data_IF_628124887934
#
_entry.id   IF_628124887934
#
_cell.length_a   1.000
_cell.length_b   1.000
_cell.length_c   1.000
_cell.angle_alpha   90.00
_cell.angle_beta   90.00
_cell.angle_gamma   90.00
#
_symmetry.space_group_name_H-M   'P 1'
#
loop_
_entity.id
_entity.type
_entity.pdbx_description
1 polymer ?
#
# COMPACT_ATOMS: atom_id res chain seq x y z
N UNK A 1 -40.29 5.44 24.19
CA UNK A 1 -40.62 5.79 22.73
C UNK A 1 -40.85 7.22 22.49
N UNK A 2 -40.47 7.98 21.41
CA UNK A 2 -40.18 9.70 21.37
C UNK A 2 -38.93 10.38 21.09
N UNK A 3 -37.81 10.56 20.27
CA UNK A 3 -37.09 10.93 19.83
C UNK A 3 -36.61 12.38 19.98
N UNK A 4 -35.74 12.74 20.49
CA UNK A 4 -35.45 14.37 20.70
C UNK A 4 -34.78 14.81 19.62
N UNK A 5 -35.50 15.72 18.90
CA UNK A 5 -35.05 16.14 17.64
C UNK A 5 -33.93 17.48 17.75
N UNK A 6 -32.65 17.34 17.83
CA UNK A 6 -31.31 18.05 17.74
C UNK A 6 -31.50 19.26 16.91
N UNK A 7 -32.24 20.50 17.28
CA UNK A 7 -32.17 21.30 16.06
C UNK A 7 -30.85 22.24 16.49
N UNK A 8 -30.02 21.93 14.89
CA UNK A 8 -28.96 22.71 14.35
C UNK A 8 -29.20 23.95 14.08
N UNK A 9 -28.82 24.72 14.51
CA UNK A 9 -29.18 26.25 14.13
C UNK A 9 -27.34 26.50 13.82
N UNK A 10 -27.20 26.68 12.04
CA UNK A 10 -25.79 26.90 11.55
C UNK A 10 -26.76 28.11 10.66
N UNK A 11 -26.30 29.24 11.03
CA UNK A 11 -26.30 30.29 10.25
C UNK A 11 -25.08 30.74 9.94
N UNK A 12 -24.90 29.68 8.43
CA UNK A 12 -23.92 30.70 6.83
C UNK A 12 -22.70 31.35 6.96
N UNK A 13 -21.47 31.30 6.22
CA UNK A 13 -20.97 32.20 5.53
C UNK A 13 -20.39 31.05 4.67
N UNK A 14 -20.95 31.25 3.80
CA UNK A 14 -20.86 30.29 2.47
C UNK A 14 -19.60 31.02 1.90
N UNK A 15 -18.30 30.43 2.03
CA UNK A 15 -17.50 30.69 1.12
C UNK A 15 -17.38 29.90 0.45
N UNK A 16 -17.81 29.82 -0.66
CA UNK A 16 -17.83 28.63 -2.28
C UNK A 16 -16.13 28.28 -2.23
N UNK A 17 -15.90 27.57 -1.63
CA UNK A 17 -14.52 26.96 -1.96
C UNK A 17 -15.04 25.13 -3.14
N UNK A 18 -15.84 25.23 -3.78
CA UNK A 18 -16.16 23.99 -4.74
C UNK A 18 -15.22 24.73 -6.52
N UNK A 19 -13.98 24.66 -6.23
CA UNK A 19 -13.72 25.03 -7.54
C UNK A 19 -12.15 24.04 -7.44
N UNK A 20 -11.64 22.60 -6.50
CA UNK A 20 -10.61 21.85 -7.09
C UNK A 20 -11.29 20.39 -6.76
N UNK A 21 -12.41 19.95 -5.92
CA UNK A 21 -12.62 18.76 -5.56
C UNK A 21 -13.32 18.11 -6.89
N UNK A 22 -14.00 18.76 -7.81
CA UNK A 22 -13.94 17.28 -9.01
C UNK A 22 -13.61 17.27 -9.59
N UNK A 23 -12.31 17.93 -9.92
CA UNK A 23 -11.07 17.22 -10.99
C UNK A 23 -10.54 15.99 -10.26
N UNK A 24 -9.50 16.12 -8.67
CA UNK A 24 -9.17 14.74 -8.19
C UNK A 24 -10.50 13.44 -8.41
N UNK A 25 -11.19 13.76 -7.79
CA UNK A 25 -12.67 12.61 -8.18
C UNK A 25 -12.92 11.97 -9.38
N UNK A 26 -12.93 12.45 -10.01
CA UNK A 26 -13.09 12.14 -11.51
C UNK A 26 -12.05 10.91 -12.19
N UNK A 27 -10.55 11.80 -12.02
CA UNK A 27 -9.71 11.54 -12.65
C UNK A 27 -9.09 10.35 -11.58
N UNK A 28 -9.53 9.66 -10.37
CA UNK A 28 -8.95 8.46 -9.68
C UNK A 28 -10.03 7.57 -10.14
N UNK A 29 -11.26 8.01 -10.45
CA UNK A 29 -12.26 7.17 -10.56
C UNK A 29 -12.08 6.46 -12.24
N UNK A 30 -11.21 7.35 -13.18
CA UNK A 30 -10.72 6.86 -14.18
C UNK A 30 -9.93 6.10 -14.54
N UNK A 31 -8.97 6.35 -13.60
CA UNK A 31 -7.27 5.23 -13.21
C UNK A 31 -7.84 4.00 -12.68
N UNK A 32 -9.15 4.25 -11.69
CA UNK A 32 -9.20 2.89 -11.38
C UNK A 32 -9.92 1.74 -12.19
N UNK A 33 -11.02 2.39 -13.17
CA UNK A 33 -11.64 1.88 -13.93
C UNK A 33 -10.23 1.13 -15.03
N UNK A 34 -9.40 2.30 -15.42
CA UNK A 34 -8.38 1.34 -16.30
C UNK A 34 -7.70 0.63 -15.62
N UNK A 35 -7.51 0.49 -14.55
CA UNK A 35 -6.67 -0.60 -13.40
C UNK A 35 -7.89 -2.06 -13.47
N UNK A 36 -8.77 -2.13 -13.20
CA UNK A 36 -9.67 -3.29 -13.54
C UNK A 36 -10.32 -3.75 -14.88
N UNK A 37 -10.03 -2.97 -15.94
CA UNK A 37 -10.18 -3.43 -17.27
C UNK A 37 -8.83 -4.03 -17.67
N UNK A 38 -8.03 -3.59 -17.45
CA UNK A 38 -6.56 -3.77 -17.48
C UNK A 38 -6.26 -5.57 -16.73
N UNK A 39 -6.75 -5.66 -15.61
CA UNK A 39 -6.33 -6.79 -14.06
C UNK A 39 -7.56 -7.64 -14.97
N UNK A 40 -8.80 -7.41 -15.68
CA UNK A 40 -9.42 -8.58 -16.68
C UNK A 40 -9.00 -9.02 -17.60
N UNK A 41 -8.32 -7.99 -18.88
CA UNK A 41 -7.70 -8.69 -19.90
C UNK A 41 -6.38 -9.42 -19.54
N UNK A 42 -5.25 -9.10 -18.55
CA UNK A 42 -4.46 -9.68 -18.28
C UNK A 42 -4.57 -11.20 -17.60
N UNK A 43 -5.66 -11.58 -17.02
CA UNK A 43 -6.43 -13.18 -16.58
C UNK A 43 -6.63 -13.59 -17.77
N UNK A 44 -7.90 -12.83 -18.90
CA UNK A 44 -7.97 -13.66 -19.91
C UNK A 44 -6.66 -14.32 -21.07
N UNK A 45 -5.31 -13.22 -20.70
CA UNK A 45 -4.31 -13.34 -21.69
C UNK A 45 -3.32 -14.26 -21.35
N UNK A 46 -3.32 -14.82 -19.79
CA UNK A 46 -2.54 -15.83 -19.38
C UNK A 46 -2.43 -16.76 -19.63
N UNK A 47 -3.66 -17.25 -20.59
CA UNK A 47 -3.82 -18.90 -21.26
C UNK A 47 -3.17 -18.59 -22.84
N UNK A 48 -3.36 -17.30 -23.18
CA UNK A 48 -2.51 -17.20 -24.38
C UNK A 48 -0.62 -16.92 -24.57
N UNK A 49 -0.34 -16.74 -24.03
CA UNK A 49 1.46 -16.59 -24.18
C UNK A 49 2.47 -17.92 -24.86
N UNK A 50 1.94 -18.05 -26.15
CA UNK A 50 2.63 -19.29 -26.73
C UNK A 50 3.50 -18.71 -28.15
N UNK A 51 3.31 -17.41 -27.92
CA UNK A 51 4.71 -16.84 -29.19
C UNK A 51 5.53 -15.45 -28.01
N UNK A 52 6.11 -15.30 -28.55
CA UNK A 52 6.92 -13.94 -28.35
C UNK A 52 6.43 -12.55 -27.94
N UNK A 53 5.73 -12.29 -29.08
CA UNK A 53 4.35 -11.24 -29.18
C UNK A 53 3.50 -11.16 -28.18
N UNK A 54 3.20 -12.77 -28.10
CA UNK A 54 2.15 -12.52 -26.76
C UNK A 54 2.37 -12.50 -25.30
N UNK A 55 3.76 -12.82 -25.05
CA UNK A 55 4.57 -12.54 -23.67
C UNK A 55 5.02 -11.55 -24.10
N UNK A 56 5.17 -10.43 -24.91
CA UNK A 56 6.10 -8.95 -24.60
C UNK A 56 4.92 -7.89 -24.48
N UNK A 57 3.76 -8.71 -24.81
CA UNK A 57 1.92 -8.18 -24.66
C UNK A 57 1.65 -8.26 -23.67
N UNK A 58 1.81 -9.27 -22.87
CA UNK A 58 1.66 -9.64 -21.46
C UNK A 58 2.49 -8.81 -20.59
N UNK A 59 3.61 -9.10 -20.80
CA UNK A 59 4.40 -7.94 -20.06
C UNK A 59 4.53 -6.30 -19.98
N UNK A 60 3.85 -6.09 -21.31
CA UNK A 60 3.57 -4.67 -20.85
C UNK A 60 2.26 -4.05 -20.62
N UNK A 61 1.49 -4.79 -21.05
CA UNK A 61 -0.14 -5.15 -19.79
C UNK A 61 0.55 -4.98 -18.28
N UNK A 62 1.29 -5.61 -17.73
CA UNK A 62 1.94 -5.96 -16.83
C UNK A 62 2.56 -4.83 -16.52
N UNK A 63 3.31 -4.19 -17.24
CA UNK A 63 4.04 -2.84 -16.98
C UNK A 63 2.99 -1.39 -16.66
N UNK A 64 2.11 -1.58 -17.74
CA UNK A 64 0.88 -0.12 -17.40
C UNK A 64 0.09 -0.65 -16.30
N UNK A 65 -0.26 -1.74 -15.88
CA UNK A 65 -0.94 -1.83 -14.58
C UNK A 65 -0.47 -1.36 -13.58
N UNK A 66 0.90 -1.81 -13.09
CA UNK A 66 1.53 -0.73 -12.62
C UNK A 66 1.98 0.44 -12.31
N UNK A 67 2.01 1.02 -13.52
CA UNK A 67 2.28 1.89 -13.62
C UNK A 67 0.86 3.05 -13.30
N UNK A 68 0.07 2.71 -13.54
CA UNK A 68 -1.50 3.16 -13.06
C UNK A 68 -1.54 2.73 -11.63
N UNK A 69 -1.10 1.53 -10.91
CA UNK A 69 -1.17 1.59 -9.63
C UNK A 69 -0.49 2.47 -9.11
N UNK A 70 0.69 2.96 -9.39
CA UNK A 70 1.57 3.72 -8.82
C UNK A 70 0.90 5.37 -8.76
N UNK A 71 0.55 5.53 -10.12
CA UNK A 71 -0.62 6.89 -9.92
C UNK A 71 -1.35 6.97 -9.28
N UNK A 72 -1.96 6.28 -9.06
CA UNK A 72 -3.07 6.02 -7.73
C UNK A 72 -2.62 6.04 -6.75
N UNK A 73 -1.93 5.82 -6.30
CA UNK A 73 -1.25 5.69 -4.73
C UNK A 73 -0.79 6.63 -4.67
N UNK A 74 0.09 7.95 -5.30
CA UNK A 74 0.60 9.19 -5.83
C UNK A 74 -0.72 10.04 -5.08
N UNK A 75 -1.55 10.12 -5.94
CA UNK A 75 -2.77 10.26 -5.96
C UNK A 75 -3.28 10.23 -4.77
N UNK A 76 -3.48 9.30 -3.90
CA UNK A 76 -3.50 8.91 -2.63
C UNK A 76 -2.82 9.97 -1.55
N UNK A 77 -1.81 9.43 -1.99
CA UNK A 77 -0.82 10.04 -1.43
C UNK A 77 -0.64 11.76 -1.05
N UNK A 78 -0.98 12.58 -2.07
CA UNK A 78 -1.10 13.80 -2.10
C UNK A 78 -2.08 14.50 -1.55
N UNK A 79 -3.52 13.54 -1.44
CA UNK A 79 -4.77 14.16 -1.51
C UNK A 79 -5.09 14.24 0.37
N UNK A 80 -4.36 12.71 1.03
CA UNK A 80 -4.16 12.45 2.33
C UNK A 80 -3.38 13.45 2.72
N UNK A 81 -2.11 14.16 2.34
CA UNK A 81 -1.15 15.06 2.58
C UNK A 81 -1.75 16.40 3.47
N UNK A 82 -2.76 16.86 2.24
CA UNK A 82 -3.70 17.71 2.12
C UNK A 82 -4.41 17.81 3.55
N UNK A 83 -5.19 16.74 3.24
CA UNK A 83 -6.10 16.45 4.39
C UNK A 83 -5.37 16.14 5.94
N UNK A 84 -4.35 16.51 5.98
CA UNK A 84 -3.55 15.99 7.44
C UNK A 84 -2.69 17.64 7.53
N UNK A 85 -2.58 18.79 6.50
CA UNK A 85 -2.22 19.92 6.55
C UNK A 85 -3.68 20.68 7.00
N UNK A 86 -5.10 20.27 6.65
CA UNK A 86 -6.14 21.13 6.58
C UNK A 86 -6.77 20.78 8.28
N UNK A 87 -6.37 18.94 8.40
CA UNK A 87 -6.35 19.17 10.02
C UNK A 87 -5.79 19.33 11.34
N UNK A 88 -4.27 19.88 10.72
CA UNK A 88 -3.50 20.20 11.75
C UNK A 88 -3.55 21.89 12.13
N UNK A 89 -4.33 22.65 10.56
CA UNK A 89 -4.58 23.76 11.04
C UNK A 89 -5.93 24.15 11.71
N UNK A 90 -6.89 22.89 11.42
CA UNK A 90 -8.18 23.26 12.74
C UNK A 90 -7.59 22.63 14.52
N UNK A 91 -6.78 21.79 14.52
CA UNK A 91 -6.22 21.42 15.69
C UNK A 91 -5.64 22.64 16.43
N UNK A 92 -4.82 23.08 15.35
CA UNK A 92 -3.82 24.58 16.02
C UNK A 92 -4.94 25.89 16.54
N UNK A 93 -6.34 25.87 15.92
CA UNK A 93 -7.09 26.80 16.08
C UNK A 93 -8.39 26.26 17.52
N UNK A 94 -7.97 24.92 17.19
CA UNK A 94 -8.49 24.41 19.09
C UNK A 94 -7.60 24.40 19.88
N UNK A 95 -6.80 24.36 20.08
CA UNK A 95 -5.49 24.54 20.73
C UNK A 95 -5.14 26.22 21.52
N UNK A 96 -5.23 26.89 20.44
CA UNK A 96 -5.48 28.05 20.31
C UNK A 96 -6.63 28.79 21.75
N UNK A 97 -7.98 28.58 21.28
CA UNK A 97 -9.32 28.34 21.96
C UNK A 97 -9.33 27.90 23.07
N UNK A 98 -8.87 26.73 23.21
CA UNK A 98 -8.71 26.09 24.82
C UNK A 98 -8.01 26.71 25.63
N UNK A 99 -6.38 27.29 24.85
CA UNK A 99 -5.48 28.25 25.61
C UNK A 99 -6.60 29.38 26.27
N UNK A 100 -7.14 30.24 25.70
CA UNK A 100 -8.48 31.40 25.91
C UNK A 100 -9.38 31.23 26.85
N UNK A 101 -9.88 29.83 26.49
CA UNK A 101 -10.84 29.29 27.33
C UNK A 101 -10.15 28.85 28.84
N UNK A 102 -9.49 28.28 29.14
CA UNK A 102 -8.17 27.69 30.20
C UNK A 102 -7.78 29.38 30.67
N UNK A 103 -7.18 30.45 29.89
CA UNK A 103 -6.45 31.22 31.22
C UNK A 103 -8.13 32.04 31.02
N UNK A 104 -9.10 32.22 30.72
CA UNK A 104 -10.64 33.33 31.60
C UNK A 104 -11.62 32.23 32.29
N UNK A 105 -11.37 30.68 32.36
CA UNK A 105 -11.89 30.32 33.42
C UNK A 105 -10.79 30.24 34.88
N UNK A 106 -9.48 29.87 34.32
CA UNK A 106 -8.50 29.97 35.42
C UNK A 106 -8.72 31.62 36.49
N UNK A 107 -8.56 32.69 35.48
CA UNK A 107 -8.96 33.90 36.41
C UNK A 107 -10.43 33.74 37.12
N UNK A 108 -11.50 33.36 36.50
CA UNK A 108 -12.51 33.36 37.20
C UNK A 108 -12.75 32.55 38.61
N UNK A 109 -11.92 31.21 38.60
CA UNK A 109 -11.95 30.70 39.65
C UNK A 109 -10.79 31.10 40.83
N UNK A 110 -10.08 31.97 40.23
CA UNK A 110 -9.36 32.56 41.63
C UNK A 110 -10.17 33.45 42.02
N UNK A 111 -10.59 34.88 41.19
CA UNK A 111 -11.52 35.96 41.92
C UNK A 111 -12.64 35.41 42.58
N UNK A 112 -13.29 34.18 41.87
CA UNK A 112 -14.41 33.97 43.29
C UNK A 112 -13.43 33.06 44.30
N UNK A 113 -12.56 32.42 44.30
CA UNK A 113 -11.72 32.22 45.52
C UNK A 113 -11.41 33.03 46.36
N UNK A 114 -10.55 34.17 46.39
CA UNK A 114 -10.41 35.53 46.69
C UNK A 114 -11.50 36.40 47.82
N UNK A 115 -12.94 35.99 46.98
CA UNK A 115 -13.77 36.84 47.18
C UNK A 115 -14.39 36.05 48.81
N UNK A 116 -14.56 34.95 48.54
CA UNK A 116 -14.72 33.65 49.53
C UNK A 116 -16.01 34.04 49.39
N UNK A 117 -16.45 32.90 50.68
CA UNK A 117 -18.21 32.90 50.83
C UNK A 117 -18.88 34.38 51.71
N UNK A 118 -17.91 35.04 52.43
CA UNK A 118 -18.35 35.49 53.45
C UNK A 118 -18.46 37.21 52.87
N UNK A 119 -17.90 37.41 51.59
CA UNK A 119 -17.53 38.85 51.41
C UNK A 119 -19.16 38.18 50.05
N UNK A 120 -19.01 37.41 50.00
CA UNK A 120 -20.56 36.97 49.16
C UNK A 120 -22.10 37.46 49.71
N UNK A 121 -22.07 36.84 51.13
CA UNK A 121 -23.08 37.09 51.73
C UNK A 121 -23.38 38.59 51.96
N UNK A 122 -22.21 39.34 52.36
CA UNK A 122 -22.01 40.84 52.65
C UNK A 122 -22.34 41.27 51.62
N UNK A 123 -21.79 41.09 50.37
CA UNK A 123 -22.47 41.67 49.29
C UNK A 123 -23.82 42.00 48.92
N UNK A 124 -24.67 40.59 49.14
CA UNK A 124 -25.83 40.15 48.72
C UNK A 124 -26.33 41.18 50.01
N UNK A 125 -26.50 41.25 51.32
CA UNK A 125 -26.96 42.09 52.57
C UNK A 125 -26.56 42.97 52.49
N UNK A 126 -25.75 43.76 52.07
CA UNK A 126 -24.95 45.33 52.32
C UNK A 126 -26.23 45.92 51.43
N UNK A 127 -27.42 45.68 50.86
CA UNK A 127 -27.69 46.20 49.58
C UNK A 127 -29.00 47.70 50.38
N UNK A 128 -28.79 48.24 49.72
CA UNK A 128 -30.03 49.76 50.51
C UNK A 128 -31.47 49.62 49.87
N UNK A 129 -32.11 48.48 50.07
CA UNK A 129 -33.15 47.35 50.34
C UNK A 129 -34.05 46.33 49.30
N UNK A 130 -34.91 45.75 49.43
CA UNK A 130 -35.16 44.80 48.80
C UNK A 130 -34.75 44.65 47.60
N UNK A 131 -35.13 46.29 46.35
CA UNK A 131 -35.12 45.89 45.11
C UNK A 131 -33.60 45.62 44.89
N UNK A 132 -32.74 46.25 45.24
CA UNK A 132 -31.06 46.16 45.01
C UNK A 132 -30.84 44.99 45.24
N UNK A 133 -31.03 43.78 46.14
CA UNK A 133 -30.95 42.77 46.80
C UNK A 133 -31.25 41.92 45.76
N UNK A 134 -32.28 41.85 45.25
CA UNK A 134 -32.77 40.75 43.95
C UNK A 134 -32.42 41.30 42.50
N UNK A 135 -31.77 42.63 42.48
CA UNK A 135 -31.00 42.47 41.71
C UNK A 135 -29.88 42.15 41.19
N UNK A 136 -28.92 41.79 42.61
CA UNK A 136 -27.77 41.82 42.60
C UNK A 136 -27.67 39.89 42.45
N UNK A 137 -28.91 39.55 43.00
CA UNK A 137 -29.42 37.84 42.83
C UNK A 137 -29.51 37.54 41.67
N UNK A 138 -29.87 38.37 41.06
CA UNK A 138 -30.07 38.26 39.45
C UNK A 138 -28.93 38.07 38.87
N UNK A 139 -28.01 39.53 38.56
CA UNK A 139 -26.94 39.14 38.32
C UNK A 139 -25.53 38.09 38.63
N UNK A 140 -25.62 37.48 39.87
CA UNK A 140 -24.88 36.32 40.49
C UNK A 140 -25.12 34.84 39.61
N UNK A 141 -26.42 34.81 39.10
CA UNK A 141 -27.49 34.28 38.26
C UNK A 141 -26.96 33.65 36.82
N UNK A 142 -26.63 34.63 36.51
CA UNK A 142 -26.65 35.23 35.23
C UNK A 142 -25.23 35.03 34.90
N UNK A 143 -23.96 35.62 35.56
CA UNK A 143 -22.50 34.99 35.49
C UNK A 143 -22.56 33.76 36.45
N UNK A 144 -22.64 33.02 37.38
CA UNK A 144 -22.68 31.59 37.12
C UNK A 144 -23.14 30.80 36.16
N UNK A 145 -24.35 31.20 35.32
CA UNK A 145 -24.79 30.33 34.44
C UNK A 145 -23.60 30.60 32.66
N UNK A 146 -23.67 32.04 32.96
CA UNK A 146 -22.27 32.35 32.01
C UNK A 146 -20.93 31.43 32.40
N UNK A 147 -20.41 31.43 33.48
CA UNK A 147 -19.31 30.52 34.06
C UNK A 147 -19.70 28.72 33.73
N UNK A 148 -20.40 28.17 34.21
CA UNK A 148 -21.56 26.95 33.36
C UNK A 148 -21.26 26.95 32.03
N UNK A 149 -21.53 28.31 30.92
CA UNK A 149 -21.68 28.24 29.66
C UNK A 149 -19.92 28.17 29.48
N UNK A 150 -19.11 28.62 29.92
CA UNK A 150 -17.82 28.22 29.73
C UNK A 150 -17.29 27.25 29.63
N UNK A 151 -17.72 26.79 31.34
CA UNK A 151 -17.18 25.33 31.34
C UNK A 151 -17.55 24.15 29.91
N UNK A 152 -18.62 24.28 29.80
CA UNK A 152 -19.07 23.33 28.33
C UNK A 152 -18.42 24.10 27.72
N UNK A 153 -18.46 25.15 27.23
CA UNK A 153 -17.39 24.95 25.89
C UNK A 153 -15.98 24.75 25.97
N UNK A 154 -15.35 24.99 26.95
CA UNK A 154 -14.32 24.13 27.02
C UNK A 154 -14.18 22.48 27.18
N UNK A 155 -15.10 22.12 27.52
CA UNK A 155 -14.97 20.64 27.48
C UNK A 155 -15.41 20.17 25.96
N UNK A 156 -16.49 20.39 25.45
CA UNK A 156 -16.82 20.69 24.08
C UNK A 156 -15.70 20.90 22.90
N UNK A 157 -15.08 21.87 23.43
CA UNK A 157 -13.55 22.45 22.48
C UNK A 157 -12.04 20.98 22.71
N UNK A 158 -12.12 20.89 23.89
CA UNK A 158 -11.22 19.83 24.54
C UNK A 158 -11.85 18.30 23.71
N UNK A 159 -12.83 17.85 23.67
CA UNK A 159 -13.35 16.58 23.05
C UNK A 159 -12.85 16.94 21.53
N UNK A 160 -13.43 17.66 21.21
CA UNK A 160 -13.05 18.22 19.48
C UNK A 160 -11.72 18.11 18.82
N UNK A 161 -11.05 18.65 20.10
CA UNK A 161 -9.04 18.73 19.81
C UNK A 161 -8.97 17.44 19.81
N UNK A 162 -9.21 16.62 20.79
CA UNK A 162 -8.72 14.98 20.81
C UNK A 162 -9.15 14.12 19.94
N UNK A 163 -10.45 14.63 19.47
CA UNK A 163 -10.86 13.78 18.34
C UNK A 163 -10.09 14.17 17.10
N UNK A 164 -10.21 15.19 16.97
CA UNK A 164 -9.16 16.09 15.23
C UNK A 164 -8.16 15.30 15.68
N UNK A 165 -7.35 15.42 16.58
CA UNK A 165 -5.89 14.80 16.84
C UNK A 165 -5.59 13.23 16.77
N UNK A 166 -6.99 12.54 16.85
CA UNK A 166 -6.84 11.08 16.44
C UNK A 166 -6.64 10.71 15.47
N UNK A 167 -7.66 11.58 14.71
CA UNK A 167 -8.00 11.15 13.15
C UNK A 167 -6.94 11.68 12.56
N UNK A 168 -6.16 12.59 12.99
CA UNK A 168 -4.99 13.09 12.06
C UNK A 168 -3.69 11.95 12.22
N UNK A 169 -3.24 11.58 13.71
CA UNK A 169 -2.57 10.76 13.76
C UNK A 169 -3.39 9.20 12.55
N UNK A 170 -4.29 8.38 13.23
CA UNK A 170 -4.63 7.71 11.99
C UNK A 170 -4.42 8.05 10.67
N UNK A 171 -4.51 8.98 9.92
CA UNK A 171 -4.35 9.23 8.22
C UNK A 171 -2.74 9.30 8.33
N UNK A 172 -2.24 10.31 9.36
CA UNK A 172 -0.32 9.68 9.11
C UNK A 172 0.35 8.65 9.18
N UNK A 173 -0.76 7.73 9.79
CA UNK A 173 0.10 6.22 10.02
C UNK A 173 -0.48 5.79 8.78
N UNK A 174 -1.78 6.01 8.12
CA UNK A 174 -2.16 5.75 6.57
C UNK A 174 -1.36 6.05 5.62
N UNK A 175 -0.83 7.46 5.46
CA UNK A 175 -0.04 8.18 4.87
C UNK A 175 1.33 7.70 4.43
N UNK A 176 1.88 7.31 5.70
CA UNK A 176 3.08 6.15 5.68
C UNK A 176 3.27 4.95 4.97
N UNK A 177 1.87 3.90 5.32
CA UNK A 177 1.31 3.08 4.76
C UNK A 177 1.64 2.99 3.09
N UNK A 178 1.07 4.15 3.13
CA UNK A 178 0.71 4.10 1.09
C UNK A 178 2.22 4.58 0.73
N UNK A 179 3.03 5.41 0.95
CA UNK A 179 4.21 5.80 0.77
C UNK A 179 5.73 4.22 0.91
N UNK A 180 5.13 3.08 1.68
CA UNK A 180 6.05 1.61 2.00
C UNK A 180 5.06 1.55 0.77
N UNK A 181 4.02 1.22 0.31
CA UNK A 181 3.21 0.27 -0.71
C UNK A 181 3.75 1.12 -2.04
N UNK A 182 4.17 2.37 -2.15
CA UNK A 182 4.37 3.22 -3.56
C UNK A 182 5.91 2.93 -3.78
N UNK A 183 6.82 2.74 -2.85
CA UNK A 183 8.31 2.12 -2.91
C UNK A 183 8.38 0.53 -3.39
N UNK A 184 7.23 -0.31 -3.30
CA UNK A 184 7.72 -1.66 -3.14
C UNK A 184 7.04 -1.76 -5.10
N UNK A 185 5.62 -0.96 -5.09
CA UNK A 185 5.23 -0.86 -6.40
C UNK A 185 6.44 -0.26 -7.92
N UNK A 186 7.24 0.63 -7.23
CA UNK A 186 8.41 1.77 -7.99
C UNK A 186 9.36 0.45 -8.39
N UNK A 187 9.58 -0.42 -7.29
CA UNK A 187 10.21 -1.59 -7.05
C UNK A 187 10.21 -2.36 -8.07
N UNK A 188 8.47 -3.50 -7.94
CA UNK A 188 7.85 -4.41 -9.20
C UNK A 188 8.05 -3.23 -10.58
N UNK A 189 7.37 -2.29 -10.98
CA UNK A 189 7.18 -1.47 -11.91
C UNK A 189 8.91 -1.28 -12.64
N UNK A 190 10.09 -0.98 -12.20
CA UNK A 190 11.63 -1.43 -12.30
C UNK A 190 11.97 -2.87 -12.61
N UNK A 191 10.94 -3.80 -12.49
CA UNK A 191 11.44 -5.08 -12.43
C UNK A 191 10.99 -5.50 -13.35
N UNK A 192 9.61 -5.48 -13.66
CA UNK A 192 8.61 -5.61 -15.05
C UNK A 192 9.72 -5.27 -15.95
N UNK A 193 9.94 -4.00 -16.02
CA UNK A 193 10.83 -3.38 -17.51
C UNK A 193 11.98 -4.43 -17.48
N UNK A 194 13.00 -4.45 -16.77
CA UNK A 194 13.83 -5.28 -17.01
C UNK A 194 14.18 -6.74 -17.25
N UNK A 195 13.14 -7.96 -16.66
CA UNK A 195 12.61 -8.56 -16.90
C UNK A 195 12.36 -8.69 -18.55
N UNK A 196 11.39 -7.76 -19.14
CA UNK A 196 11.35 -7.65 -20.55
C UNK A 196 12.32 -7.31 -21.65
N UNK A 197 13.58 -6.33 -20.70
CA UNK A 197 14.43 -6.49 -21.42
C UNK A 197 15.53 -7.22 -21.69
N UNK A 198 15.45 -8.39 -20.74
CA UNK A 198 16.17 -9.87 -20.53
C UNK A 198 15.55 -10.31 -21.67
N UNK A 199 14.06 -11.00 -21.70
CA UNK A 199 13.20 -11.88 -22.89
C UNK A 199 13.96 -11.34 -24.42
N UNK A 200 14.36 -9.80 -24.02
CA UNK A 200 14.14 -9.44 -25.85
C UNK A 200 15.98 -9.73 -25.87
N UNK A 201 16.59 -9.49 -25.21
CA UNK A 201 18.55 -10.01 -25.11
C UNK A 201 18.33 -11.15 -25.29
N UNK A 202 17.78 -12.29 -23.93
CA UNK A 202 17.63 -13.94 -24.81
C UNK A 202 17.25 -13.99 -25.63
N UNK A 203 16.00 -13.80 -26.72
CA UNK A 203 15.17 -14.11 -27.08
C UNK A 203 15.96 -13.09 -29.19
N UNK A 204 16.82 -12.43 -28.77
CA UNK A 204 17.01 -11.11 -29.81
C UNK A 204 16.25 -10.81 -30.31
N UNK A 205 14.73 -10.72 -29.59
CA UNK A 205 13.37 -10.80 -30.72
C UNK A 205 13.23 -11.61 -31.72
N UNK A 206 14.00 -12.93 -31.86
CA UNK A 206 13.49 -13.60 -32.17
C UNK A 206 12.20 -14.92 -32.05
N UNK A 207 11.51 -15.29 -32.35
CA UNK A 207 9.97 -15.99 -32.36
C UNK A 207 11.18 -17.24 -32.37
N UNK A 208 11.73 -17.70 -33.19
CA UNK A 208 12.35 -19.19 -33.28
C UNK A 208 13.08 -19.84 -31.93
N UNK A 209 14.11 -18.99 -31.98
CA UNK A 209 14.79 -18.84 -30.50
C UNK A 209 13.87 -18.66 -28.63
N UNK A 210 12.34 -18.30 -28.80
CA UNK A 210 11.84 -17.93 -27.90
C UNK A 210 11.17 -19.53 -27.65
N UNK A 211 10.49 -20.30 -29.11
CA UNK A 211 10.19 -21.22 -29.19
C UNK A 211 11.08 -22.99 -29.27
N UNK A 212 12.35 -22.37 -29.42
CA UNK A 212 13.14 -23.13 -28.89
C UNK A 212 13.28 -23.89 -27.39
N UNK A 213 13.48 -22.30 -26.59
CA UNK A 213 13.24 -22.44 -24.96
C UNK A 213 11.99 -23.14 -24.61
N UNK A 214 10.97 -23.57 -25.10
CA UNK A 214 9.56 -23.56 -24.67
C UNK A 214 9.67 -25.65 -24.90
N UNK A 215 10.39 -25.70 -26.34
CA UNK A 215 10.21 -27.24 -27.22
C UNK A 215 10.18 -27.97 -25.99
N UNK A 216 11.26 -28.02 -25.20
CA UNK A 216 11.28 -29.40 -24.58
C UNK A 216 10.63 -30.10 -23.50
N UNK A 217 10.33 -29.30 -22.39
CA UNK A 217 9.36 -29.94 -21.58
C UNK A 217 7.31 -30.05 -21.96
N UNK A 218 6.98 -30.87 -21.48
CA UNK A 218 5.64 -31.22 -21.57
C UNK A 218 5.20 -29.65 -20.97
N UNK A 219 3.51 -29.13 -21.41
CA UNK A 219 2.81 -28.17 -20.56
C UNK A 219 2.16 -29.22 -19.21
N UNK A 220 2.62 -28.87 -18.17
CA UNK A 220 2.25 -29.50 -17.10
C UNK A 220 1.69 -27.87 -16.29
N UNK A 221 0.61 -28.69 -15.36
CA UNK A 221 -0.01 -27.31 -14.45
C UNK A 221 1.27 -27.57 -13.28
N UNK A 222 2.25 -26.17 -13.02
CA UNK A 222 2.94 -26.11 -12.09
C UNK A 222 3.11 -24.99 -10.84
N UNK A 223 3.25 -24.73 -10.19
CA UNK A 223 3.13 -23.63 -8.93
C UNK A 223 4.91 -23.04 -9.08
N UNK A 224 4.04 -21.75 -8.92
CA UNK A 224 5.22 -20.77 -8.57
C UNK A 224 5.44 -19.87 -7.21
N UNK A 225 6.49 -19.79 -7.00
CA UNK A 225 6.80 -19.03 -5.69
C UNK A 225 6.49 -17.71 -5.72
N UNK A 226 6.67 -17.25 -6.79
CA UNK A 226 6.42 -15.51 -7.36
C UNK A 226 4.97 -15.55 -8.62
N UNK A 227 4.62 -14.88 -8.08
CA UNK A 227 2.96 -15.01 -8.92
C UNK A 227 3.35 -14.18 -10.25
N UNK A 228 4.42 -13.21 -10.66
CA UNK A 228 3.89 -11.69 -11.27
C UNK A 228 4.64 -11.86 -12.64
N UNK A 229 5.95 -12.64 -12.74
CA UNK A 229 6.60 -12.61 -14.28
C UNK A 229 7.39 -13.58 -14.82
N UNK A 230 7.25 -13.92 -16.34
CA UNK A 230 8.15 -14.63 -16.73
C UNK A 230 7.66 -15.94 -17.29
N UNK A 231 6.18 -16.73 -16.50
CA UNK A 231 5.51 -17.97 -16.52
C UNK A 231 5.72 -18.82 -18.24
N UNK A 232 6.79 -19.83 -18.09
CA UNK A 232 6.91 -20.43 -19.61
C UNK A 232 5.98 -21.48 -19.49
N UNK A 233 5.15 -21.11 -21.24
CA UNK A 233 4.29 -22.24 -21.30
C UNK A 233 4.96 -22.94 -22.43
N UNK A 234 5.54 -24.16 -21.65
CA UNK A 234 6.25 -24.83 -22.55
C UNK A 234 5.61 -25.60 -23.25
N UNK A 235 6.05 -26.51 -24.73
CA UNK A 235 4.90 -26.54 -25.73
C UNK A 235 5.81 -28.18 -25.95
N UNK A 236 6.75 -28.64 -25.65
CA UNK A 236 7.48 -29.94 -25.87
C UNK A 236 6.96 -31.14 -25.40
N UNK A 237 7.67 -32.48 -25.39
CA UNK A 237 7.39 -33.47 -25.07
C UNK A 237 8.05 -34.36 -24.26
N UNK A 238 8.92 -33.43 -23.55
CA UNK A 238 9.72 -34.14 -22.49
C UNK A 238 8.98 -34.51 -21.10
N UNK A 239 9.31 -35.03 -20.46
CA UNK A 239 8.47 -35.39 -19.01
C UNK A 239 9.36 -34.80 -17.99
N UNK A 240 8.93 -33.91 -17.31
CA UNK A 240 9.65 -33.55 -16.40
C UNK A 240 10.38 -34.13 -15.50
N UNK A 241 11.69 -33.70 -15.10
CA UNK A 241 12.64 -34.51 -14.47
C UNK A 241 12.38 -35.01 -12.91
N UNK A 242 11.35 -34.07 -12.41
CA UNK A 242 10.21 -33.88 -11.22
C UNK A 242 9.16 -34.28 -10.75
N UNK A 243 8.77 -34.70 -10.09
CA UNK A 243 6.76 -35.00 -10.25
C UNK A 243 6.44 -33.48 -9.32
N UNK A 244 5.47 -33.18 -9.58
CA UNK A 244 4.75 -31.93 -9.00
C UNK A 244 5.41 -30.86 -8.66
N UNK A 245 6.25 -29.99 -9.57
CA UNK A 245 7.38 -29.27 -9.59
C UNK A 245 6.86 -28.20 -9.28
N UNK A 246 7.27 -27.36 -8.30
CA UNK A 246 7.27 -26.40 -7.78
C UNK A 246 8.46 -25.38 -8.57
N UNK A 247 8.06 -24.21 -8.98
CA UNK A 247 9.18 -23.67 -9.54
C UNK A 247 9.59 -22.35 -8.89
N UNK A 248 10.88 -21.98 -8.27
CA UNK A 248 11.80 -21.24 -7.57
C UNK A 248 12.04 -20.22 -8.64
N UNK A 249 12.47 -20.17 -9.62
CA UNK A 249 13.21 -19.26 -10.62
C UNK A 249 12.84 -20.21 -12.08
N UNK A 250 12.80 -19.09 -12.96
CA UNK A 250 12.68 -19.71 -14.36
C UNK A 250 14.25 -19.06 -15.56
N UNK A 251 14.30 -19.07 -16.40
CA UNK A 251 14.89 -18.88 -17.20
C UNK A 251 15.00 -17.25 -17.93
N UNK A 252 15.27 -16.86 -16.94
CA UNK A 252 14.66 -15.02 -16.66
C UNK A 252 15.86 -14.39 -16.16
N UNK A 253 15.55 -13.39 -15.80
CA UNK A 253 16.24 -12.40 -14.72
C UNK A 253 15.48 -13.03 -13.39
N UNK A 254 15.63 -13.67 -12.76
CA UNK A 254 14.93 -14.18 -11.29
C UNK A 254 15.34 -12.84 -10.04
N UNK A 255 15.08 -12.55 -9.32
CA UNK A 255 15.27 -11.84 -8.27
C UNK A 255 16.61 -11.94 -7.90
N UNK A 256 17.41 -13.33 -7.30
CA UNK A 256 18.63 -13.42 -7.17
C UNK A 256 19.65 -13.24 -8.56
N UNK A 257 19.29 -13.31 -9.89
CA UNK A 257 19.89 -12.80 -10.71
C UNK A 257 20.65 -11.32 -10.15
N UNK A 258 19.05 -11.07 -10.05
CA UNK A 258 19.63 -9.25 -9.83
C UNK A 258 19.90 -8.89 -8.32
N UNK A 259 20.39 -9.93 -8.05
CA UNK A 259 21.23 -9.79 -6.45
C UNK A 259 23.18 -9.55 -6.91
N UNK A 260 23.02 -9.98 -8.24
CA UNK A 260 24.32 -10.71 -8.48
C UNK A 260 25.19 -11.39 -8.61
N UNK A 261 23.86 -12.73 -8.35
CA UNK A 261 23.91 -14.33 -8.32
C UNK A 261 24.58 -14.73 -9.55
N UNK A 262 24.09 -14.22 -10.98
CA UNK A 262 24.53 -14.53 -11.81
C UNK A 262 25.51 -13.77 -12.68
N UNK A 263 26.35 -13.14 -12.02
CA UNK A 263 27.15 -12.16 -12.26
C UNK A 263 26.66 -10.50 -13.69
N UNK A 264 25.32 -10.70 -13.02
CA UNK A 264 24.67 -10.27 -13.36
C UNK A 264 23.57 -10.02 -14.98
N UNK A 265 24.18 -11.41 -14.97
CA UNK A 265 23.50 -11.80 -16.09
C UNK A 265 22.43 -13.10 -16.26
N UNK A 266 21.36 -13.09 -16.71
CA UNK A 266 19.92 -14.05 -16.21
C UNK A 266 20.91 -15.39 -15.79
N UNK A 267 19.61 -15.88 -15.05
CA UNK A 267 19.45 -17.07 -14.65
C UNK A 267 19.22 -18.18 -16.12
N UNK A 268 19.94 -18.83 -16.13
CA UNK A 268 20.42 -20.06 -17.45
C UNK A 268 19.87 -21.12 -17.35
N UNK A 269 18.68 -21.31 -16.54
CA UNK A 269 18.11 -22.92 -16.11
C UNK A 269 16.86 -22.57 -15.42
N UNK A 270 16.33 -23.50 -15.15
CA UNK A 270 14.65 -23.42 -14.04
C UNK A 270 15.23 -24.00 -12.74
N UNK A 271 15.19 -23.39 -11.70
CA UNK A 271 15.10 -23.92 -10.13
C UNK A 271 13.54 -24.46 -10.01
N UNK A 272 14.20 -25.92 -9.32
CA UNK A 272 12.65 -26.12 -9.03
C UNK A 272 12.66 -27.16 -7.79
N UNK A 273 11.64 -27.15 -7.05
CA UNK A 273 12.31 -27.93 -6.41
C UNK A 273 10.19 -29.02 -5.72
N UNK A 274 10.47 -30.63 -5.34
CA UNK A 274 9.30 -31.40 -5.04
C UNK A 274 9.53 -31.81 -3.70
N UNK A 275 8.25 -32.46 -3.27
CA UNK A 275 7.91 -33.25 -1.84
C UNK A 275 8.83 -34.38 -2.42
N UNK A 276 8.94 -35.17 -3.68
CA UNK A 276 9.84 -36.24 -3.86
C UNK A 276 11.21 -35.39 -4.44
N UNK A 277 12.63 -36.54 -3.82
CA UNK A 277 13.88 -36.45 -4.04
C UNK A 277 14.08 -37.16 -5.20
N UNK A 278 13.24 -37.79 -5.93
CA UNK A 278 13.41 -38.70 -7.42
C UNK A 278 13.74 -37.60 -8.31
N UNK A 279 14.59 -37.91 -8.86
CA UNK A 279 15.21 -36.74 -10.43
C UNK A 279 15.11 -37.91 -11.36
N UNK A 280 14.27 -37.88 -12.63
CA UNK A 280 14.53 -38.64 -13.48
C UNK A 280 15.40 -37.95 -15.18
N UNK A 281 14.99 -38.85 -15.65
CA UNK A 281 15.79 -38.01 -16.93
C UNK A 281 15.06 -37.83 -17.99
N UNK A 282 14.37 -36.66 -18.72
CA UNK A 282 13.14 -36.20 -19.04
C UNK A 282 13.13 -37.14 -20.78
N UNK A 283 14.62 -37.51 -20.72
CA UNK A 283 14.46 -38.25 -22.29
C UNK A 283 15.44 -39.59 -22.11
N UNK A 284 15.40 -40.02 -22.98
CA UNK A 284 16.70 -41.53 -23.33
C UNK A 284 17.90 -40.95 -23.12
N UNK A 285 18.86 -41.27 -23.36
CA UNK A 285 20.11 -40.37 -23.23
C UNK A 285 21.20 -41.50 -22.57
N UNK A 286 23.06 -40.79 -22.69
CA UNK A 286 23.47 -41.10 -21.66
C UNK A 286 23.96 -40.28 -20.45
N UNK A 287 24.68 -41.01 -19.28
CA UNK A 287 24.23 -40.16 -18.03
C UNK A 287 25.72 -39.78 -17.83
N UNK A 288 26.48 -38.26 -17.49
CA UNK A 288 27.59 -38.36 -17.38
C UNK A 288 27.52 -37.92 -15.99
N UNK A 289 28.31 -37.96 -14.48
CA UNK A 289 28.40 -37.23 -13.31
C UNK A 289 29.71 -36.82 -13.76
N UNK A 290 29.73 -35.52 -12.86
CA UNK A 290 30.52 -34.54 -12.64
C UNK A 290 30.64 -33.96 -11.45
N UNK A 291 31.58 -32.90 -10.62
CA UNK A 291 32.24 -32.08 -10.19
C UNK A 291 32.01 -30.78 -10.74
N UNK A 292 31.36 -29.99 -9.97
CA UNK A 292 32.05 -28.87 -10.16
C UNK A 292 31.79 -27.70 -9.17
N UNK A 293 32.57 -26.51 -9.38
CA UNK A 293 32.54 -25.47 -8.30
C UNK A 293 31.50 -24.57 -8.62
N UNK A 294 30.61 -24.19 -7.94
CA UNK A 294 29.68 -22.75 -7.77
C UNK A 294 30.07 -21.86 -6.84
N UNK A 295 30.18 -20.66 -7.18
CA UNK A 295 30.48 -20.01 -6.24
C UNK A 295 32.04 -20.89 -5.08
N UNK A 296 32.62 -21.13 -5.35
CA UNK A 296 33.49 -21.62 -4.00
C UNK A 296 33.24 -22.94 -3.60
N UNK A 297 31.81 -23.42 -3.74
CA UNK A 297 31.58 -24.38 -3.05
C UNK A 297 31.09 -25.61 -4.32
N UNK A 298 32.28 -26.89 -3.72
CA UNK A 298 31.89 -27.69 -4.52
C UNK A 298 30.49 -28.30 -4.75
N UNK A 299 29.87 -28.76 -6.15
CA UNK A 299 28.74 -28.93 -6.26
C UNK A 299 28.46 -30.09 -7.25
N UNK A 300 27.80 -31.76 -6.79
CA UNK A 300 27.42 -32.24 -7.99
C UNK A 300 26.40 -32.10 -9.11
N UNK A 301 26.78 -32.37 -9.97
CA UNK A 301 25.87 -32.37 -11.40
C UNK A 301 25.83 -33.49 -12.29
N UNK A 302 24.49 -33.85 -12.45
CA UNK A 302 24.27 -34.89 -13.48
C UNK A 302 24.03 -34.05 -14.86
N UNK A 303 24.42 -34.29 -16.12
CA UNK A 303 24.46 -34.14 -17.51
C UNK A 303 23.79 -35.60 -18.04
N UNK A 304 22.87 -35.84 -19.09
CA UNK A 304 22.59 -36.36 -19.89
C UNK A 304 22.67 -35.82 -21.71
N UNK A 305 23.21 -36.80 -22.27
CA UNK A 305 23.69 -36.19 -23.40
C UNK A 305 22.60 -36.96 -24.62
N UNK A 306 21.60 -36.18 -24.96
CA UNK A 306 20.56 -36.92 -25.60
C UNK A 306 20.87 -37.19 -27.19
N UNK A 307 21.65 -36.97 -27.54
CA UNK A 307 22.29 -36.85 -29.06
C UNK A 307 22.17 -35.72 -29.81
N UNK A 308 22.31 -35.43 -30.92
CA UNK A 308 22.26 -34.33 -31.82
C UNK A 308 22.51 -33.12 -31.22
N UNK A 309 23.60 -33.06 -30.35
CA UNK A 309 24.25 -32.05 -29.73
C UNK A 309 23.39 -31.41 -28.31
N UNK A 310 22.37 -31.85 -28.15
CA UNK A 310 21.33 -31.70 -26.87
C UNK A 310 21.39 -32.22 -25.45
N UNK A 311 21.64 -31.72 -24.95
CA UNK A 311 22.46 -32.14 -23.61
C UNK A 311 21.51 -31.33 -22.04
N UNK A 312 20.95 -32.33 -21.69
CA UNK A 312 20.05 -31.49 -20.18
C UNK A 312 21.17 -31.63 -18.69
N UNK A 313 20.97 -30.79 -18.45
CA UNK A 313 22.03 -30.51 -17.26
C UNK A 313 21.27 -29.88 -15.65
N UNK A 314 21.69 -31.05 -14.54
CA UNK A 314 20.88 -31.04 -13.19
C UNK A 314 22.16 -30.76 -12.35
N UNK A 315 21.65 -29.56 -11.77
CA UNK A 315 22.27 -28.63 -10.41
C UNK A 315 21.88 -29.50 -9.19
N UNK A 316 23.12 -28.89 -8.60
CA UNK A 316 22.36 -29.26 -7.12
C UNK A 316 21.76 -30.48 -6.61
N UNK A 317 21.84 -31.78 -7.45
CA UNK A 317 21.91 -33.36 -7.27
C UNK A 317 22.54 -33.51 -5.81
N UNK A 318 21.84 -33.96 -4.61
CA UNK A 318 22.30 -34.59 -3.83
C UNK A 318 22.74 -36.18 -3.70
#
# INVERSE_FOLDING_TARGET
MIKKLILFFALFFLFNSSIFAQDSSSRYKEISDQIRELEQKLAETQAREKTLSSQISYMNNQIKLTTLKISETQAKIDQLGEEIASLSAKIDRLEESLGHLSEVLLSRIVETYKRGNVEFFHLLFSSGGFSDFLTRLKYIRIVQAHDKKLMFQMQETKDNYTDQKQVREEKKAEHERLKRQLEGQKAMLAQQIKDKETLLEVTRNDEKRYQELLAFLKNISVTYDDDKVGRMNFTGDWNWPISDPRITQEYVMSYWARLGWYNGGPHTGIDMTSPNNIIKAPKKGTLYKGNASCRGVGMNFVAIDHGDGLISWYWHVQ
#
